data_IF_158888768402
#
_entry.id   IF_158888768402
#
_cell.length_a   1.000
_cell.length_b   1.000
_cell.length_c   1.000
_cell.angle_alpha   90.00
_cell.angle_beta   90.00
_cell.angle_gamma   90.00
#
_symmetry.space_group_name_H-M   'P 1'
#
loop_
_entity.id
_entity.type
_entity.pdbx_description
1 polymer ?
#
# COMPACT_ATOMS: atom_id res chain seq x y z
N UNK A 1 -43.56 -20.51 -21.49
CA UNK A 1 -43.72 -19.07 -20.20
C UNK A 1 -43.41 -19.17 -18.94
N UNK A 2 -42.34 -19.09 -18.98
CA UNK A 2 -41.17 -18.60 -17.85
C UNK A 2 -39.94 -18.16 -17.62
N UNK A 3 -40.05 -17.29 -17.39
CA UNK A 3 -38.97 -15.97 -17.63
C UNK A 3 -37.70 -16.02 -16.38
N UNK A 4 -36.87 -16.86 -16.10
CA UNK A 4 -35.73 -16.86 -15.37
C UNK A 4 -35.19 -15.21 -15.29
N UNK A 5 -35.24 -14.75 -14.12
CA UNK A 5 -34.87 -12.99 -13.52
C UNK A 5 -33.47 -13.59 -13.32
N UNK A 6 -32.51 -12.41 -13.78
CA UNK A 6 -31.24 -12.14 -13.69
C UNK A 6 -31.09 -11.34 -11.85
N UNK A 7 -30.81 -12.60 -11.12
CA UNK A 7 -29.99 -12.21 -10.17
C UNK A 7 -28.88 -10.96 -9.78
N UNK A 8 -29.26 -9.85 -10.16
CA UNK A 8 -28.28 -8.38 -9.96
C UNK A 8 -27.88 -8.97 -8.45
N UNK A 9 -26.35 -8.89 -8.73
CA UNK A 9 -25.09 -9.12 -7.84
C UNK A 9 -25.01 -8.02 -6.88
N UNK A 10 -25.21 -8.18 -5.55
CA UNK A 10 -25.72 -6.57 -4.65
C UNK A 10 -23.86 -6.46 -4.43
N UNK A 11 -23.64 -5.05 -4.68
CA UNK A 11 -22.03 -4.42 -4.22
C UNK A 11 -21.36 -5.04 -3.47
N UNK A 12 -22.24 -5.79 -2.14
CA UNK A 12 -21.23 -6.36 -1.00
C UNK A 12 -20.82 -7.38 -1.65
N UNK A 13 -21.21 -8.36 -2.45
CA UNK A 13 -20.28 -9.11 -2.58
C UNK A 13 -19.15 -9.35 -3.90
N UNK A 14 -19.15 -8.07 -4.58
CA UNK A 14 -18.00 -7.68 -5.19
C UNK A 14 -16.77 -7.11 -4.98
N UNK A 15 -17.14 -6.58 -3.45
CA UNK A 15 -16.13 -6.38 -2.48
C UNK A 15 -15.46 -7.29 -1.85
N UNK A 16 -15.72 -8.24 -1.49
CA UNK A 16 -15.72 -9.23 -0.74
C UNK A 16 -14.40 -10.73 -1.76
N UNK A 17 -14.54 -10.57 -3.36
CA UNK A 17 -14.10 -11.30 -4.13
C UNK A 17 -12.39 -10.53 -4.39
N UNK A 18 -12.44 -9.56 -3.95
CA UNK A 18 -10.91 -8.90 -4.16
C UNK A 18 -9.87 -9.03 -3.38
N UNK A 19 -9.70 -10.00 -2.56
CA UNK A 19 -8.66 -10.47 -1.41
C UNK A 19 -8.12 -12.19 -1.88
N UNK A 20 -8.06 -12.90 -2.83
CA UNK A 20 -7.82 -14.07 -2.85
C UNK A 20 -7.18 -13.75 -5.12
N UNK A 21 -5.94 -14.09 -4.91
CA UNK A 21 -5.07 -14.26 -5.92
C UNK A 21 -4.24 -13.17 -6.72
N UNK A 22 -3.72 -12.41 -5.08
CA UNK A 22 -2.47 -11.91 -6.46
C UNK A 22 -1.39 -13.08 -5.73
N UNK A 23 -1.28 -14.43 -6.29
CA UNK A 23 -0.41 -15.27 -6.27
C UNK A 23 -0.26 -15.68 -7.85
N UNK A 24 -0.37 -14.70 -8.41
CA UNK A 24 -0.09 -14.88 -10.49
C UNK A 24 1.01 -15.62 -10.70
N UNK A 25 1.37 -16.90 -11.05
CA UNK A 25 2.06 -17.60 -11.66
C UNK A 25 2.69 -16.46 -12.44
N UNK A 26 4.11 -16.43 -12.26
CA UNK A 26 5.33 -15.80 -13.36
C UNK A 26 5.29 -16.08 -14.58
N UNK A 27 4.37 -15.80 -15.47
CA UNK A 27 4.39 -15.95 -17.02
C UNK A 27 6.27 -15.43 -17.33
N UNK A 28 6.95 -16.57 -17.31
CA UNK A 28 8.59 -16.22 -17.99
C UNK A 28 8.44 -16.36 -19.01
N UNK A 29 9.08 -14.94 -20.41
CA UNK A 29 9.08 -15.09 -21.29
C UNK A 29 10.37 -14.43 -21.21
N UNK A 30 11.29 -15.33 -22.21
CA UNK A 30 12.77 -14.82 -22.64
C UNK A 30 13.01 -14.08 -24.11
N UNK A 31 13.02 -12.39 -24.12
CA UNK A 31 13.43 -12.05 -25.08
C UNK A 31 14.42 -12.48 -26.40
N UNK A 32 14.56 -12.67 -27.79
CA UNK A 32 15.65 -12.30 -28.02
C UNK A 32 16.04 -11.12 -28.09
N UNK A 33 16.74 -10.27 -28.47
CA UNK A 33 17.23 -9.62 -28.83
C UNK A 33 17.32 -9.29 -30.04
N UNK A 34 15.94 -8.90 -31.39
CA UNK A 34 16.00 -8.57 -32.90
C UNK A 34 15.79 -7.31 -32.71
N UNK A 35 16.74 -6.40 -33.21
CA UNK A 35 16.31 -4.67 -33.64
C UNK A 35 15.76 -5.00 -34.74
N UNK A 36 14.71 -4.11 -34.09
CA UNK A 36 14.07 -3.66 -35.54
C UNK A 36 12.85 -2.53 -34.82
N UNK A 37 12.71 -1.17 -35.36
CA UNK A 37 12.22 0.00 -34.82
C UNK A 37 12.34 0.73 -33.44
N UNK A 38 12.97 1.81 -33.35
CA UNK A 38 12.94 2.52 -32.33
C UNK A 38 11.85 2.82 -31.01
N UNK A 39 11.00 1.69 -30.70
CA UNK A 39 9.47 2.63 -30.36
C UNK A 39 10.20 3.05 -28.91
N UNK A 40 9.89 3.94 -28.48
CA UNK A 40 9.80 4.59 -27.39
C UNK A 40 9.75 3.93 -26.16
N UNK A 41 10.48 3.92 -25.34
CA UNK A 41 10.21 2.93 -23.83
C UNK A 41 9.19 4.15 -23.56
N UNK A 42 8.13 2.57 -22.96
CA UNK A 42 6.95 3.13 -22.42
C UNK A 42 6.18 3.93 -22.86
N UNK A 43 6.14 3.75 -24.86
CA UNK A 43 4.88 3.74 -25.77
C UNK A 43 4.57 2.16 -26.40
N UNK A 44 3.91 1.63 -25.63
CA UNK A 44 3.94 0.05 -25.69
C UNK A 44 2.76 -0.06 -26.89
N UNK A 45 1.68 1.14 -27.16
CA UNK A 45 0.95 0.88 -28.23
C UNK A 45 1.16 1.63 -29.92
N UNK A 46 2.17 2.52 -29.62
CA UNK A 46 3.32 3.15 -30.75
C UNK A 46 2.10 4.06 -31.34
N UNK A 47 1.53 4.73 -30.47
CA UNK A 47 0.44 6.11 -30.81
C UNK A 47 1.81 7.51 -30.93
N UNK A 48 3.30 7.03 -30.12
CA UNK A 48 4.12 8.11 -29.63
C UNK A 48 4.14 9.01 -28.64
N UNK A 49 2.57 8.68 -27.81
CA UNK A 49 2.81 9.63 -26.48
C UNK A 49 2.88 8.01 -25.32
N UNK A 50 3.02 8.63 -23.84
CA UNK A 50 3.39 7.67 -22.88
C UNK A 50 2.38 8.09 -22.10
N UNK A 51 1.28 7.28 -22.00
CA UNK A 51 0.06 7.49 -21.07
C UNK A 51 -0.59 6.16 -20.28
N UNK A 52 -1.70 6.45 -19.68
CA UNK A 52 -2.72 5.32 -19.34
C UNK A 52 -3.07 4.52 -19.56
N UNK A 53 -3.00 4.12 -21.45
CA UNK A 53 -3.44 3.18 -22.25
C UNK A 53 -2.35 2.10 -22.22
N UNK A 54 -0.80 2.66 -22.16
CA UNK A 54 0.47 2.12 -21.91
C UNK A 54 0.56 1.05 -20.87
N UNK A 55 0.39 1.87 -19.89
CA UNK A 55 0.19 1.26 -18.55
C UNK A 55 -0.97 0.29 -18.34
N UNK A 56 -2.04 0.55 -19.19
CA UNK A 56 -3.33 -0.70 -18.79
C UNK A 56 -3.10 -1.93 -20.19
N UNK A 57 -2.12 -2.01 -20.99
CA UNK A 57 -1.71 -2.79 -21.91
C UNK A 57 -0.51 -3.80 -20.96
N UNK A 58 0.24 -3.30 -20.68
CA UNK A 58 1.39 -3.88 -19.32
C UNK A 58 0.38 -4.30 -18.58
N UNK A 59 -0.89 -4.29 -17.57
CA UNK A 59 -1.52 -4.43 -16.62
C UNK A 59 -2.07 -5.55 -17.09
N UNK A 60 -3.05 -5.88 -18.65
CA UNK A 60 -3.31 -6.56 -19.09
C UNK A 60 -2.49 -7.89 -19.50
N UNK A 61 -1.20 -7.85 -19.45
CA UNK A 61 -0.41 -8.92 -20.27
C UNK A 61 -0.07 -9.57 -19.24
N UNK A 62 0.51 -8.51 -17.87
CA UNK A 62 0.66 -9.07 -16.76
C UNK A 62 -0.53 -9.95 -15.63
N UNK A 63 -1.89 -9.48 -16.02
CA UNK A 63 -2.93 -10.11 -15.16
C UNK A 63 -3.53 -11.16 -16.03
N UNK A 64 -3.15 -10.99 -17.53
CA UNK A 64 -3.34 -12.83 -18.14
C UNK A 64 -4.63 -12.46 -19.10
N UNK A 65 -5.11 -11.32 -19.11
CA UNK A 65 -6.53 -10.58 -19.86
C UNK A 65 -5.81 -10.06 -20.88
N UNK A 66 -4.52 -9.90 -21.64
CA UNK A 66 -4.10 -9.20 -23.04
C UNK A 66 -2.75 -9.96 -22.94
N UNK A 67 -2.24 -9.36 -24.10
CA UNK A 67 -1.55 -10.07 -25.23
C UNK A 67 -0.63 -8.91 -25.36
N UNK A 68 0.53 -8.99 -25.55
CA UNK A 68 1.45 -7.88 -25.92
C UNK A 68 2.72 -9.44 -27.33
N UNK A 69 2.39 -8.33 -28.43
CA UNK A 69 3.55 -8.51 -29.70
C UNK A 69 5.31 -8.54 -29.36
N UNK A 70 5.43 -9.00 -29.89
CA UNK A 70 7.34 -9.26 -29.81
C UNK A 70 7.64 -7.91 -29.97
N UNK A 71 7.71 -6.82 -30.94
CA UNK A 71 7.68 -4.93 -30.85
C UNK A 71 7.58 -4.81 -29.65
N UNK A 72 6.78 -4.94 -28.87
CA UNK A 72 5.92 -4.50 -27.31
C UNK A 72 6.47 -4.61 -26.63
N UNK A 73 7.14 -5.49 -26.32
CA UNK A 73 8.13 -6.57 -25.12
C UNK A 73 9.22 -5.57 -24.80
N UNK A 74 9.46 -4.69 -25.51
CA UNK A 74 11.01 -3.77 -25.03
C UNK A 74 10.44 -2.97 -24.59
N UNK A 75 9.45 -2.42 -24.91
CA UNK A 75 8.85 -0.89 -24.64
C UNK A 75 7.97 -0.97 -23.20
N UNK A 76 7.95 -2.43 -22.60
CA UNK A 76 7.21 -3.09 -21.98
C UNK A 76 7.49 -3.11 -19.97
N UNK A 77 9.21 -3.31 -21.05
CA UNK A 77 9.82 -3.70 -19.79
C UNK A 77 10.79 -2.29 -19.76
N UNK A 78 9.90 -1.33 -18.28
CA UNK A 78 10.44 0.00 -17.96
C UNK A 78 11.44 0.09 -17.19
N UNK A 79 12.16 -0.86 -16.26
CA UNK A 79 13.16 -1.10 -15.72
C UNK A 79 14.32 -2.01 -16.51
N UNK A 80 14.17 -2.47 -17.28
CA UNK A 80 15.20 -3.02 -18.23
C UNK A 80 15.57 -4.50 -17.46
N UNK A 81 14.75 -5.03 -16.75
CA UNK A 81 15.09 -6.33 -15.87
C UNK A 81 14.92 -7.33 -16.41
N UNK A 82 14.06 -7.36 -17.94
CA UNK A 82 13.76 -8.06 -18.64
C UNK A 82 12.71 -9.27 -18.30
N UNK A 83 11.60 -8.34 -17.34
CA UNK A 83 10.44 -9.64 -17.29
C UNK A 83 9.54 -7.98 -17.21
N UNK A 84 8.26 -8.34 -17.78
CA UNK A 84 7.11 -7.45 -17.81
C UNK A 84 6.13 -7.63 -16.40
N UNK A 85 6.21 -6.90 -15.81
CA UNK A 85 5.38 -6.95 -14.41
C UNK A 85 4.63 -5.77 -14.32
N UNK A 86 3.22 -5.95 -13.36
CA UNK A 86 3.13 -5.22 -12.93
C UNK A 86 3.96 -3.82 -12.06
N UNK A 87 4.93 -3.73 -11.81
CA UNK A 87 6.24 -3.10 -11.86
C UNK A 87 6.11 -1.81 -12.56
N UNK A 88 6.34 -2.19 -13.78
CA UNK A 88 6.39 -1.54 -15.49
C UNK A 88 5.15 -0.87 -15.50
N UNK A 89 4.19 -1.79 -15.27
CA UNK A 89 2.38 -0.70 -15.81
C UNK A 89 3.07 0.56 -13.97
N UNK A 90 2.69 0.26 -12.80
CA UNK A 90 2.87 1.30 -12.21
C UNK A 90 4.11 2.32 -12.39
N UNK A 91 5.53 1.88 -13.20
CA UNK A 91 6.09 3.07 -13.50
C UNK A 91 5.97 4.14 -14.27
N UNK A 92 4.77 3.12 -15.64
CA UNK A 92 4.13 4.21 -16.44
C UNK A 92 2.90 4.58 -16.22
N UNK A 93 2.05 4.70 -14.76
CA UNK A 93 1.35 5.09 -14.51
C UNK A 93 2.01 6.50 -13.63
N UNK A 94 3.20 6.23 -12.79
CA UNK A 94 3.51 7.15 -12.32
C UNK A 94 4.29 8.14 -13.29
N UNK A 95 4.99 7.96 -14.21
CA UNK A 95 5.42 8.57 -15.05
C UNK A 95 4.01 9.90 -15.59
N UNK A 96 3.13 9.36 -16.02
CA UNK A 96 1.85 9.62 -16.54
C UNK A 96 1.83 11.10 -15.51
N UNK A 97 1.36 10.44 -14.12
CA UNK A 97 0.56 11.02 -13.55
C UNK A 97 1.92 12.14 -12.87
N UNK A 98 3.00 12.40 -13.36
CA UNK A 98 3.96 13.59 -12.89
C UNK A 98 4.66 13.32 -12.01
N UNK A 99 4.56 12.26 -11.11
CA UNK A 99 5.12 11.59 -9.63
C UNK A 99 6.82 11.35 -10.21
N UNK A 100 6.78 10.77 -11.31
CA UNK A 100 7.91 10.58 -12.18
C UNK A 100 8.28 11.80 -12.98
N UNK A 101 9.79 12.46 -13.62
CA UNK A 101 9.74 13.20 -13.92
C UNK A 101 10.59 12.66 -15.92
N UNK A 102 10.67 11.35 -15.77
CA UNK A 102 11.20 10.46 -16.23
C UNK A 102 10.89 9.01 -16.21
N UNK A 103 10.72 8.15 -16.95
CA UNK A 103 10.40 7.16 -16.62
C UNK A 103 12.25 6.37 -16.57
N UNK A 104 12.30 5.47 -15.43
CA UNK A 104 13.21 4.60 -15.29
C UNK A 104 14.23 3.76 -15.91
N UNK A 105 14.63 3.91 -17.53
CA UNK A 105 15.34 3.91 -18.07
C UNK A 105 16.98 3.90 -17.86
N UNK A 106 17.43 2.27 -17.89
CA UNK A 106 18.47 2.20 -17.86
C UNK A 106 19.26 1.94 -19.34
N UNK A 107 20.31 3.06 -19.86
CA UNK A 107 21.08 2.62 -21.19
C UNK A 107 21.96 1.85 -21.40
N UNK A 108 21.88 0.76 -22.44
CA UNK A 108 22.69 -0.20 -22.95
C UNK A 108 24.25 -0.03 -22.59
N UNK A 109 24.95 -0.24 -21.63
CA UNK A 109 26.22 -0.31 -20.98
C UNK A 109 26.31 -0.70 -19.51
N UNK A 110 26.50 -1.83 -18.54
CA UNK A 110 27.07 -1.51 -17.34
C UNK A 110 26.29 -2.07 -16.45
N UNK A 111 25.61 -2.91 -16.61
CA UNK A 111 24.38 -4.20 -15.81
C UNK A 111 23.14 -3.40 -15.20
N UNK A 112 22.21 -4.17 -15.04
CA UNK A 112 20.81 -3.60 -14.59
C UNK A 112 20.70 -4.33 -13.43
N UNK A 113 19.70 -3.38 -12.34
CA UNK A 113 19.76 -3.69 -10.98
C UNK A 113 18.54 -4.66 -10.73
N UNK A 114 18.93 -5.96 -10.05
CA UNK A 114 18.09 -6.98 -9.73
C UNK A 114 17.82 -6.90 -8.22
N UNK A 115 16.66 -7.15 -8.23
CA UNK A 115 16.13 -7.72 -6.36
C UNK A 115 16.65 -9.13 -6.63
N UNK A 116 17.44 -9.74 -5.64
CA UNK A 116 18.00 -11.28 -5.63
C UNK A 116 16.89 -11.46 -4.61
N UNK A 117 16.59 -10.98 -3.67
CA UNK A 117 15.33 -11.35 -2.23
C UNK A 117 14.66 -9.61 -1.68
N UNK A 118 13.42 -10.68 -1.49
CA UNK A 118 12.34 -9.34 -1.30
C UNK A 118 12.69 -9.22 0.33
N UNK A 119 12.13 -8.34 0.98
CA UNK A 119 12.06 -7.77 2.48
C UNK A 119 11.19 -9.14 3.19
N UNK A 120 11.76 -10.03 4.16
CA UNK A 120 11.09 -11.13 4.45
C UNK A 120 9.69 -10.43 5.03
N UNK A 121 9.46 -9.35 5.44
CA UNK A 121 7.94 -8.82 5.47
C UNK A 121 7.63 -7.76 4.45
N UNK A 122 6.43 -8.03 3.59
CA UNK A 122 5.98 -6.80 2.61
C UNK A 122 4.51 -6.70 3.23
N UNK A 123 3.75 -7.40 4.40
CA UNK A 123 2.85 -6.69 4.48
C UNK A 123 2.90 -6.13 5.99
N UNK A 124 2.20 -4.76 6.57
CA UNK A 124 2.74 -4.38 7.76
C UNK A 124 1.01 -3.69 7.79
N UNK A 125 1.10 -3.37 9.22
CA UNK A 125 -0.59 -2.98 9.92
C UNK A 125 -0.06 -1.31 10.41
N UNK A 126 -1.03 -0.37 10.13
CA UNK A 126 -0.65 1.06 10.21
C UNK A 126 0.23 1.49 11.36
N UNK A 127 1.50 2.38 11.29
CA UNK A 127 2.00 2.52 12.33
C UNK A 127 2.95 1.80 12.45
N UNK A 128 3.19 0.64 11.96
CA UNK A 128 4.40 -0.28 11.98
C UNK A 128 5.66 0.90 10.95
N UNK A 129 6.87 0.19 10.98
CA UNK A 129 8.22 0.80 10.12
C UNK A 129 8.32 -0.36 9.09
N UNK A 130 8.73 0.44 8.24
CA UNK A 130 9.29 -0.50 7.03
C UNK A 130 10.82 -1.48 7.93
N UNK A 131 10.25 -2.67 7.64
CA UNK A 131 11.25 -3.85 7.56
C UNK A 131 12.50 -4.10 6.50
N UNK A 132 13.33 -3.61 6.24
CA UNK A 132 14.14 -4.17 5.29
C UNK A 132 15.37 -5.56 5.20
N UNK A 133 15.29 -6.13 6.27
CA UNK A 133 15.42 -7.25 6.80
C UNK A 133 15.67 -8.69 5.26
N UNK A 134 16.27 -9.23 4.84
CA UNK A 134 16.26 -10.42 4.05
C UNK A 134 15.98 -9.44 2.21
N UNK A 135 15.96 -8.55 2.36
CA UNK A 135 15.97 -7.49 1.01
C UNK A 135 17.71 -7.87 0.70
N UNK A 136 17.74 -8.32 -0.88
CA UNK A 136 19.23 -8.08 -1.24
C UNK A 136 19.17 -7.93 -2.71
N UNK A 137 20.14 -7.12 -2.98
CA UNK A 137 19.95 -6.57 -4.38
C UNK A 137 21.37 -6.41 -4.79
N UNK A 138 21.08 -6.45 -6.84
CA UNK A 138 22.44 -7.00 -7.26
C UNK A 138 22.67 -6.13 -8.55
N UNK A 139 23.78 -5.87 -8.63
CA UNK A 139 23.82 -5.41 -10.99
C UNK A 139 23.93 -7.01 -11.31
N UNK A 140 22.77 -7.17 -12.31
CA UNK A 140 23.32 -8.30 -13.02
C UNK A 140 23.80 -7.75 -14.52
N UNK A 141 25.03 -8.19 -15.10
CA UNK A 141 25.75 -7.59 -16.24
C UNK A 141 25.44 -8.65 -17.31
N UNK A 142 25.49 -8.18 -18.62
CA UNK A 142 25.17 -8.90 -19.82
C UNK A 142 25.48 -10.59 -20.25
N UNK A 143 26.91 -10.61 -19.31
CA UNK A 143 27.42 -11.86 -19.44
C UNK A 143 26.43 -12.87 -18.12
N UNK A 144 25.76 -12.15 -17.54
CA UNK A 144 24.72 -13.00 -16.28
C UNK A 144 25.47 -13.11 -14.88
N UNK A 145 26.29 -12.31 -15.19
CA UNK A 145 27.27 -12.44 -13.67
C UNK A 145 26.33 -11.73 -12.91
N UNK A 146 26.09 -11.37 -11.47
CA UNK A 146 25.80 -11.05 -10.44
C UNK A 146 26.67 -10.07 -9.72
N UNK A 147 26.65 -9.33 -9.30
CA UNK A 147 27.47 -8.83 -8.30
C UNK A 147 26.23 -8.16 -7.05
N UNK A 148 26.75 -8.37 -5.52
CA UNK A 148 25.39 -7.82 -4.52
C UNK A 148 25.78 -6.40 -4.63
N UNK A 149 25.08 -5.82 -4.31
CA UNK A 149 24.84 -4.23 -4.03
C UNK A 149 24.62 -3.37 -2.42
N UNK A 150 25.43 -3.15 -2.19
CA UNK A 150 25.31 -2.78 -0.71
C UNK A 150 25.67 -1.29 -0.51
N UNK A 151 24.85 -0.62 -0.21
CA UNK A 151 24.89 1.29 0.53
C UNK A 151 23.58 2.01 -0.80
N UNK A 152 22.44 0.66 -1.57
CA UNK A 152 21.76 1.14 -1.69
C UNK A 152 21.05 1.89 -0.90
N UNK A 153 20.12 2.95 -1.30
CA UNK A 153 19.07 4.11 -0.62
C UNK A 153 17.55 3.46 -0.91
N UNK A 154 16.45 4.02 0.07
CA UNK A 154 15.56 3.50 -0.64
C UNK A 154 13.95 4.35 0.29
N UNK A 155 13.04 4.62 -0.67
CA UNK A 155 12.11 6.06 -0.34
C UNK A 155 10.72 5.30 -0.29
N UNK A 156 9.30 5.94 -0.39
CA UNK A 156 8.41 5.63 -0.73
C UNK A 156 7.42 5.01 0.58
N UNK A 157 7.92 4.86 0.70
CA UNK A 157 6.98 4.19 2.37
C UNK A 157 6.60 5.55 3.63
N UNK A 158 5.15 5.07 3.99
CA UNK A 158 4.50 5.49 4.99
C UNK A 158 3.83 4.80 5.47
N UNK A 159 3.44 4.80 6.81
CA UNK A 159 3.09 3.95 7.82
C UNK A 159 1.66 4.09 7.73
N UNK A 160 0.71 4.84 7.04
CA UNK A 160 -0.56 4.57 5.91
C UNK A 160 -1.18 3.93 5.52
N UNK A 161 -2.41 3.24 5.98
CA UNK A 161 -3.15 2.21 4.93
C UNK A 161 -3.17 2.48 3.91
N UNK A 162 -3.22 1.45 2.82
CA UNK A 162 -3.19 1.03 1.35
C UNK A 162 -1.59 0.09 1.17
N UNK A 163 -1.22 -0.37 -0.18
CA UNK A 163 0.02 -0.37 -0.85
C UNK A 163 0.80 0.83 -0.71
N UNK A 164 2.29 0.20 -0.82
CA UNK A 164 3.20 1.59 -1.15
C UNK A 164 3.90 0.91 -1.71
N UNK A 165 4.70 1.65 -2.72
CA UNK A 165 5.91 1.26 -3.51
C UNK A 165 7.11 2.01 -2.88
N UNK A 166 8.08 1.14 -2.88
CA UNK A 166 9.28 1.15 -2.25
C UNK A 166 10.18 1.21 -3.71
N UNK A 167 10.75 2.38 -3.53
CA UNK A 167 11.54 2.68 -4.50
C UNK A 167 13.61 2.65 -3.92
N UNK A 168 14.44 1.56 -4.51
CA UNK A 168 15.37 1.44 -4.19
C UNK A 168 16.20 2.24 -5.33
N UNK A 169 17.44 2.99 -4.71
CA UNK A 169 18.18 3.83 -5.71
C UNK A 169 19.72 2.76 -5.03
N UNK A 170 20.15 2.94 -7.03
CA UNK A 170 21.38 2.65 -6.33
C UNK A 170 21.89 3.43 -7.09
N UNK A 171 23.18 4.17 -6.88
CA UNK A 171 23.96 5.57 -8.00
C UNK A 171 22.72 5.72 -8.65
N UNK A 172 22.44 5.88 -10.42
CA UNK A 172 21.62 6.17 -10.92
C UNK A 172 20.18 5.27 -10.91
N UNK A 173 20.80 4.24 -10.98
CA UNK A 173 19.86 3.22 -11.14
C UNK A 173 18.82 3.23 -10.31
N UNK A 174 17.45 2.43 -10.10
CA UNK A 174 16.10 2.22 -9.24
C UNK A 174 15.40 1.24 -10.00
N UNK A 175 14.73 0.44 -8.36
CA UNK A 175 13.60 -0.53 -9.29
C UNK A 175 12.74 -0.28 -8.20
N UNK A 176 12.19 -1.04 -7.97
CA UNK A 176 10.72 -0.73 -7.10
C UNK A 176 10.42 -2.33 -6.44
N UNK A 177 9.63 -2.19 -5.79
CA UNK A 177 8.65 -3.46 -4.64
C UNK A 177 7.57 -2.79 -4.25
N UNK A 178 6.47 -3.45 -3.58
CA UNK A 178 5.24 -3.10 -2.96
C UNK A 178 5.43 -3.95 -1.61
N UNK A 179 4.87 -3.05 -0.91
CA UNK A 179 4.12 -3.55 0.35
C UNK A 179 2.87 -3.28 0.58
N UNK A 180 2.15 -3.89 1.43
CA UNK A 180 1.00 -3.61 2.13
C UNK A 180 1.06 -2.92 3.31
N UNK A 181 -0.21 -2.10 3.42
CA UNK A 181 -0.07 -1.30 4.94
C UNK A 181 -1.43 -1.49 5.13
N UNK A 182 -1.73 -2.68 6.15
CA UNK A 182 -3.53 -2.78 6.70
C UNK A 182 -3.78 -1.79 7.80
N UNK A 183 -4.89 -1.45 7.91
CA UNK A 183 -5.86 -0.80 8.98
C UNK A 183 -5.65 -1.36 10.35
N UNK A 184 -5.54 -0.86 11.43
CA UNK A 184 -4.95 -1.64 12.70
C UNK A 184 -6.54 -1.93 12.52
N UNK A 185 -6.74 -3.41 13.27
CA UNK A 185 -8.41 -3.95 13.07
C UNK A 185 -8.78 -3.58 14.65
N UNK A 186 -9.00 -2.31 14.89
CA UNK A 186 -9.53 -2.40 16.45
C UNK A 186 -11.04 -2.68 16.93
N UNK A 187 -11.10 -3.98 17.75
CA UNK A 187 -12.44 -4.78 18.04
C UNK A 187 -13.11 -3.54 18.93
N UNK A 188 -12.57 -3.54 20.69
CA UNK A 188 -13.18 -2.63 20.83
C UNK A 188 -12.59 -1.37 21.35
N UNK A 189 -12.80 -0.35 22.06
CA UNK A 189 -11.88 0.84 23.05
C UNK A 189 -12.52 0.05 24.59
N UNK A 190 -11.62 0.39 25.88
CA UNK A 190 -11.88 0.08 27.50
C UNK A 190 -11.33 1.64 27.83
N UNK A 191 -12.12 2.14 28.85
CA UNK A 191 -10.96 3.01 30.10
C UNK A 191 -9.90 1.82 30.81
N UNK A 192 -9.26 1.84 30.58
CA UNK A 192 -7.91 0.51 31.64
C UNK A 192 -7.86 2.10 32.61
N UNK A 193 -8.13 3.23 32.48
CA UNK A 193 -8.45 3.84 33.97
C UNK A 193 -9.12 5.19 34.24
N UNK A 194 -9.98 5.40 34.87
CA UNK A 194 -10.87 6.51 34.49
C UNK A 194 -9.95 7.85 35.59
N UNK A 195 -11.20 8.93 35.15
CA UNK A 195 -10.47 9.83 35.44
C UNK A 195 -10.15 10.30 37.02
N UNK A 196 -9.58 11.22 37.85
CA UNK A 196 -9.23 10.80 38.69
C UNK A 196 -10.75 11.91 39.67
N UNK A 197 -11.39 12.76 39.19
CA UNK A 197 -12.18 13.70 39.26
C UNK A 197 -13.84 12.92 38.76
N UNK A 198 -14.68 12.55 39.19
CA UNK A 198 -16.12 12.14 38.38
C UNK A 198 -17.38 12.82 39.26
N UNK A 199 -16.83 14.11 40.37
CA UNK A 199 -18.12 14.70 40.88
C UNK A 199 -18.11 15.85 41.13
N UNK A 200 -18.42 16.75 40.41
CA UNK A 200 -18.60 17.95 39.58
C UNK A 200 -19.44 19.13 40.70
N UNK A 201 -19.45 20.24 40.84
CA UNK A 201 -20.19 21.22 41.08
C UNK A 201 -20.98 22.22 39.92
N UNK A 202 -22.12 22.34 39.95
CA UNK A 202 -23.37 23.13 38.98
C UNK A 202 -22.12 23.91 38.55
N UNK A 203 -21.78 24.11 37.16
CA UNK A 203 -21.15 25.47 36.38
C UNK A 203 -19.88 24.67 35.89
N UNK A 204 -19.22 23.61 36.64
CA UNK A 204 -17.63 22.88 36.98
C UNK A 204 -17.51 22.60 35.46
N UNK A 205 -16.40 22.90 34.69
CA UNK A 205 -15.94 21.90 33.53
C UNK A 205 -15.46 20.53 33.71
N UNK A 206 -15.99 19.76 32.90
CA UNK A 206 -14.83 18.20 33.01
C UNK A 206 -13.11 18.37 32.96
N UNK A 207 -13.06 17.60 34.68
CA UNK A 207 -11.76 17.38 34.16
C UNK A 207 -11.39 15.93 33.91
N UNK A 208 -10.56 15.69 32.99
CA UNK A 208 -10.38 13.88 32.49
C UNK A 208 -8.76 14.01 32.69
N UNK A 209 -8.45 14.58 33.48
CA UNK A 209 -6.63 14.27 34.11
C UNK A 209 -6.89 13.04 34.88
N UNK A 210 -6.06 12.08 34.43
CA UNK A 210 -6.18 10.48 34.96
C UNK A 210 -6.61 9.27 34.06
N UNK A 211 -7.40 9.84 33.07
CA UNK A 211 -8.16 9.43 31.90
C UNK A 211 -6.99 8.55 31.04
N UNK A 212 -7.33 6.98 31.15
CA UNK A 212 -6.55 6.20 29.74
C UNK A 212 -7.31 5.39 29.39
N UNK A 213 -7.21 5.14 28.37
CA UNK A 213 -7.87 4.67 27.19
C UNK A 213 -7.30 3.72 26.30
N UNK A 214 -7.75 2.08 26.27
CA UNK A 214 -6.99 1.45 25.29
C UNK A 214 -8.08 0.85 24.14
N UNK A 215 -7.27 1.18 22.82
CA UNK A 215 -8.01 0.52 21.60
C UNK A 215 -7.61 -1.59 21.77
N UNK A 216 -8.58 -2.43 21.70
CA UNK A 216 -8.49 -3.71 21.75
C UNK A 216 -8.38 -4.00 20.33
N UNK A 217 -7.35 -4.92 20.10
CA UNK A 217 -6.74 -5.45 18.66
C UNK A 217 -7.73 -6.67 18.34
N UNK A 218 -8.10 -7.05 16.90
CA UNK A 218 -8.61 -8.54 16.66
C UNK A 218 -7.88 -9.18 17.25
N UNK A 219 -5.95 -9.65 17.33
CA UNK A 219 -5.53 -10.57 18.25
C UNK A 219 -5.81 -10.15 19.81
N UNK A 220 -6.02 -9.32 20.44
CA UNK A 220 -6.51 -9.03 21.71
C UNK A 220 -5.48 -8.20 22.77
N UNK A 221 -4.65 -7.85 21.48
CA UNK A 221 -3.55 -7.09 22.65
C UNK A 221 -4.30 -5.53 23.00
N UNK A 222 -3.86 -5.07 23.54
CA UNK A 222 -4.72 -3.84 24.03
C UNK A 222 -3.00 -2.54 23.94
N UNK A 223 -3.62 -1.31 23.01
CA UNK A 223 -2.34 -0.40 23.14
C UNK A 223 -3.23 0.84 23.92
N UNK A 224 -2.72 1.44 24.12
CA UNK A 224 -3.21 3.01 24.82
C UNK A 224 -3.13 3.90 23.82
N UNK A 225 -4.15 4.93 23.44
CA UNK A 225 -4.52 5.73 22.81
C UNK A 225 -5.09 6.95 23.58
N UNK A 226 -4.40 7.99 22.53
CA UNK A 226 -4.53 9.32 23.25
C UNK A 226 -5.62 10.33 22.61
N UNK A 227 -5.71 10.00 21.16
CA UNK A 227 -6.23 11.04 19.82
C UNK A 227 -8.00 10.56 19.77
N UNK A 228 -8.53 10.29 21.29
CA UNK A 228 -9.85 10.15 21.47
C UNK A 228 -10.75 11.37 21.51
N UNK A 229 -11.92 11.38 21.56
CA UNK A 229 -13.24 11.89 21.62
C UNK A 229 -14.18 11.94 22.53
N UNK A 230 -14.15 12.63 23.67
CA UNK A 230 -15.16 13.10 24.68
C UNK A 230 -16.61 13.58 24.73
N UNK A 231 -17.41 13.54 24.33
CA UNK A 231 -19.10 14.01 24.75
C UNK A 231 -20.05 14.03 25.68
N UNK A 232 -20.94 14.80 25.83
CA UNK A 232 -22.19 13.94 26.55
C UNK A 232 -22.13 14.39 28.15
N UNK A 233 -20.77 15.38 28.23
CA UNK A 233 -20.73 16.20 29.43
C UNK A 233 -21.91 17.61 29.41
N UNK A 234 -22.39 17.51 30.80
CA UNK A 234 -23.62 18.91 30.90
C UNK A 234 -23.02 19.65 32.13
N UNK A 235 -23.17 20.69 32.60
CA UNK A 235 -23.02 21.23 33.91
C UNK A 235 -23.84 21.20 34.77
N UNK A 236 -24.72 20.83 34.36
CA UNK A 236 -26.47 20.91 35.10
C UNK A 236 -26.23 19.61 36.19
N UNK A 237 -27.09 20.20 37.58
CA UNK A 237 -27.54 18.47 38.49
C UNK A 237 -28.09 17.40 38.31
N UNK A 238 -27.10 16.51 38.16
CA UNK A 238 -27.62 15.25 37.82
C UNK A 238 -26.39 13.99 37.13
N UNK A 239 -26.88 12.74 37.03
CA UNK A 239 -25.63 12.14 36.18
C UNK A 239 -25.65 12.55 34.79
N UNK A 240 -24.23 12.65 34.32
CA UNK A 240 -23.50 12.06 32.65
C UNK A 240 -23.22 11.02 32.67
N UNK A 241 -23.40 10.66 31.32
CA UNK A 241 -23.20 9.37 30.84
C UNK A 241 -21.94 9.95 29.71
N UNK A 242 -20.90 9.83 29.93
CA UNK A 242 -20.01 11.18 29.39
C UNK A 242 -19.34 9.54 28.66
N UNK A 243 -19.35 9.57 26.79
CA UNK A 243 -19.01 9.20 25.94
C UNK A 243 -17.68 9.14 25.30
N UNK A 244 -16.75 8.07 25.39
CA UNK A 244 -15.56 8.18 24.38
C UNK A 244 -15.58 7.67 23.65
N UNK A 245 -15.29 7.98 22.26
CA UNK A 245 -14.79 7.85 21.19
C UNK A 245 -13.49 7.65 20.62
N UNK A 246 -13.21 6.81 19.93
CA UNK A 246 -11.89 6.61 19.01
C UNK A 246 -12.10 5.97 17.83
N UNK A 247 -11.84 6.11 16.67
CA UNK A 247 -12.50 5.66 15.43
C UNK A 247 -14.03 5.54 15.49
N UNK A 248 -14.18 4.56 15.00
CA UNK A 248 -16.14 4.18 15.43
C UNK A 248 -16.19 3.17 16.50
N UNK A 249 -15.22 2.91 17.38
CA UNK A 249 -15.68 2.16 18.77
C UNK A 249 -15.84 3.37 19.68
N UNK A 250 -16.70 2.84 20.64
CA UNK A 250 -17.22 3.77 21.86
C UNK A 250 -16.98 2.81 23.22
N UNK A 251 -16.84 4.02 24.35
CA UNK A 251 -16.80 3.23 25.73
C UNK A 251 -17.75 4.45 26.36
N UNK A 252 -17.80 4.12 27.65
CA UNK A 252 -18.56 5.02 28.17
C UNK A 252 -17.97 5.01 30.30
N UNK A 253 -18.16 6.19 30.71
CA UNK A 253 -18.63 6.55 32.11
C UNK A 253 -19.52 7.65 32.67
N UNK A 254 -19.67 7.22 33.89
CA UNK A 254 -20.17 8.37 34.36
C UNK A 254 -19.87 9.21 35.50
N UNK A 255 -20.46 10.27 35.43
CA UNK A 255 -19.73 11.30 36.44
C UNK A 255 -21.29 12.10 37.22
N UNK A 256 -21.34 12.64 37.97
CA UNK A 256 -22.09 13.32 38.85
C UNK A 256 -22.24 14.99 38.86
N UNK A 257 -23.30 15.63 38.70
CA UNK A 257 -22.88 17.01 38.87
C UNK A 257 -23.92 17.35 40.35
N UNK A 258 -23.55 17.82 41.14
CA UNK A 258 -24.38 18.40 42.52
C UNK A 258 -24.71 19.91 42.47
#
# INVERSE_FOLDING_TARGET
MSTERGGLMTKSKFVKTIAIIISLSLIMVLLPSNGQAENKAGDIDGDGDVDYDDAYLIFNYVAGTGTLELSQLDCADIDGDGRITIGDAAQVFHYVSGYFSVLPYMPKGNGRLVILSYPDKTEYIEGENLDMTGFELAVEYENGQTETVTGYTYSGFSAGTGVKIIVVSYQTAKTAFIVTVYPVNITAIEITTPPVKLVYNRGESLDLTGLKVSAILADGRKVIVNNYIVSGYESTPGTCTITVSYRLKKTFFTVTVK
#
